data_IF_203100956115
#
_entry.id   IF_203100956115
#
_cell.length_a   1.000
_cell.length_b   1.000
_cell.length_c   1.000
_cell.angle_alpha   90.00
_cell.angle_beta   90.00
_cell.angle_gamma   90.00
#
_symmetry.space_group_name_H-M   'P 1'
#
loop_
_entity.id
_entity.type
_entity.pdbx_description
1 polymer ?
#
# COMPACT_ATOMS: atom_id res chain seq x y z
N UNK A 1 16.65 -13.48 0.08
CA UNK A 1 15.60 -13.89 1.21
C UNK A 1 14.30 -14.57 0.13
N UNK A 2 13.77 -14.30 -0.80
CA UNK A 2 12.70 -15.09 -1.31
C UNK A 2 13.35 -16.10 -1.90
N UNK A 3 14.43 -16.66 -2.86
CA UNK A 3 14.92 -17.95 -2.90
C UNK A 3 15.24 -18.75 -1.81
N UNK A 4 15.50 -17.89 -0.80
CA UNK A 4 15.65 -19.15 0.86
C UNK A 4 14.54 -19.30 1.39
N UNK A 5 13.88 -18.66 1.34
CA UNK A 5 12.25 -18.77 1.50
C UNK A 5 11.61 -20.36 0.77
N UNK A 6 11.81 -20.14 -0.04
CA UNK A 6 11.39 -21.26 -1.23
C UNK A 6 12.21 -22.40 -1.44
N UNK A 7 13.43 -22.34 -0.96
CA UNK A 7 14.10 -23.84 -0.41
C UNK A 7 13.87 -24.13 1.12
N UNK A 8 13.47 -23.43 2.06
CA UNK A 8 13.07 -24.01 3.09
C UNK A 8 11.52 -24.31 3.61
N UNK A 9 10.75 -24.08 2.58
CA UNK A 9 9.55 -24.04 2.34
C UNK A 9 9.58 -25.70 1.86
N UNK A 10 10.53 -26.29 1.28
CA UNK A 10 10.83 -27.82 0.54
C UNK A 10 11.07 -28.59 2.19
N UNK A 11 11.12 -28.08 2.73
CA UNK A 11 11.88 -29.25 4.29
C UNK A 11 10.99 -29.21 5.25
N UNK A 12 9.46 -28.85 5.22
CA UNK A 12 8.44 -28.78 5.45
C UNK A 12 6.92 -28.82 4.72
N UNK A 13 6.13 -30.57 5.20
CA UNK A 13 5.37 -30.41 4.67
C UNK A 13 3.61 -30.03 5.38
N UNK A 14 4.38 -30.04 6.39
CA UNK A 14 2.83 -29.25 7.00
C UNK A 14 2.49 -27.41 6.61
N UNK A 15 1.58 -27.34 6.07
CA UNK A 15 0.72 -26.20 5.75
C UNK A 15 1.05 -24.96 6.88
N UNK A 16 1.10 -25.20 8.11
CA UNK A 16 1.22 -24.64 9.50
C UNK A 16 2.53 -24.01 9.75
N UNK A 17 3.42 -25.21 9.41
CA UNK A 17 4.87 -24.63 9.98
C UNK A 17 5.52 -23.87 8.40
N UNK A 18 4.98 -23.97 6.66
CA UNK A 18 5.01 -23.34 5.47
C UNK A 18 5.01 -22.07 6.08
N UNK A 19 3.48 -21.69 6.61
CA UNK A 19 2.92 -20.13 7.02
C UNK A 19 3.35 -19.73 7.91
N UNK A 20 3.69 -20.20 8.89
CA UNK A 20 4.80 -19.96 10.25
C UNK A 20 6.09 -19.02 9.51
N UNK A 21 6.73 -20.08 8.94
CA UNK A 21 7.95 -19.87 8.34
C UNK A 21 8.20 -18.72 7.51
N UNK A 22 7.16 -18.61 6.59
CA UNK A 22 6.76 -17.32 5.38
C UNK A 22 6.54 -15.94 6.18
N UNK A 23 5.27 -16.13 7.53
CA UNK A 23 5.28 -14.77 8.25
C UNK A 23 6.77 -14.54 8.96
N UNK A 24 7.75 -15.51 10.09
CA UNK A 24 8.98 -15.61 10.20
C UNK A 24 9.86 -14.39 9.21
N UNK A 25 9.78 -14.94 7.85
CA UNK A 25 11.05 -14.49 6.71
C UNK A 25 10.23 -13.17 6.52
N UNK A 26 9.40 -12.85 6.22
CA UNK A 26 8.28 -11.28 6.27
C UNK A 26 9.34 -10.33 7.42
N UNK A 27 8.98 -10.80 8.44
CA UNK A 27 9.52 -10.33 9.57
C UNK A 27 10.92 -10.42 10.13
N UNK A 28 11.56 -11.17 9.71
CA UNK A 28 13.16 -11.26 9.16
C UNK A 28 13.54 -10.08 8.14
N UNK A 29 12.86 -9.92 6.84
CA UNK A 29 13.34 -9.37 5.74
C UNK A 29 13.40 -7.96 6.07
N UNK A 30 11.67 -7.67 7.18
CA UNK A 30 11.40 -5.77 7.24
C UNK A 30 12.91 -5.78 8.46
N UNK A 31 12.94 -6.43 9.27
CA UNK A 31 13.84 -6.13 10.60
C UNK A 31 15.45 -5.89 9.82
N UNK A 32 15.51 -6.25 8.67
CA UNK A 32 17.08 -6.32 8.20
C UNK A 32 17.20 -5.35 7.41
N UNK A 33 15.64 -4.60 6.43
CA UNK A 33 15.70 -3.68 5.99
C UNK A 33 15.34 -2.19 6.65
N UNK A 34 15.29 -2.61 8.09
CA UNK A 34 15.32 -1.38 9.15
C UNK A 34 17.25 -0.93 9.30
N UNK A 35 17.56 -1.67 9.43
CA UNK A 35 18.69 -1.87 9.63
C UNK A 35 19.50 -1.21 8.62
N UNK A 36 20.33 0.25 9.72
CA UNK A 36 20.75 0.98 9.01
C UNK A 36 22.69 0.86 9.12
N UNK A 37 22.97 0.73 7.71
CA UNK A 37 24.44 0.69 7.58
C UNK A 37 25.49 1.21 6.91
N UNK A 38 26.57 1.72 7.60
CA UNK A 38 27.41 2.57 7.41
C UNK A 38 28.56 1.94 6.90
N UNK A 39 28.70 1.96 5.50
CA UNK A 39 30.24 1.29 4.78
C UNK A 39 30.87 2.71 4.54
N UNK A 40 31.85 3.13 5.60
CA UNK A 40 32.81 4.37 5.37
C UNK A 40 32.30 5.38 5.69
N UNK A 41 32.28 6.48 4.55
CA UNK A 41 31.65 7.75 4.24
C UNK A 41 30.16 7.43 3.94
N UNK A 42 29.72 6.27 3.13
CA UNK A 42 28.47 6.08 2.81
C UNK A 42 27.46 5.17 3.29
N UNK A 43 26.49 6.02 3.80
CA UNK A 43 24.76 5.51 4.26
C UNK A 43 24.05 4.57 3.55
N UNK A 44 23.97 3.59 3.68
CA UNK A 44 23.42 2.27 3.25
C UNK A 44 22.18 2.33 3.96
N UNK A 45 20.93 2.36 3.38
CA UNK A 45 19.39 2.02 3.87
C UNK A 45 18.72 1.79 3.07
N UNK A 46 18.06 0.80 3.30
CA UNK A 46 17.02 0.04 2.35
C UNK A 46 15.39 0.31 2.81
N UNK A 47 14.48 0.46 1.72
CA UNK A 47 13.32 0.88 1.81
C UNK A 47 12.73 -0.51 2.48
N UNK A 48 11.71 -0.71 3.58
CA UNK A 48 11.36 -2.13 3.96
C UNK A 48 10.44 -2.59 2.89
N UNK A 49 9.39 -1.36 2.81
CA UNK A 49 8.72 -1.61 1.80
C UNK A 49 9.11 -2.47 0.24
N UNK A 50 9.66 -1.67 -0.65
CA UNK A 50 11.07 -2.51 -1.07
C UNK A 50 11.32 -3.65 -1.45
N UNK A 51 11.84 -3.85 -0.09
CA UNK A 51 12.30 -5.24 0.42
C UNK A 51 11.55 -6.20 0.61
N UNK A 52 10.30 -5.77 1.10
CA UNK A 52 9.25 -6.93 1.16
C UNK A 52 8.72 -7.33 0.10
N UNK A 53 8.26 -6.46 -0.82
CA UNK A 53 7.58 -6.14 -2.19
C UNK A 53 8.74 -7.20 -3.03
N UNK A 54 9.95 -7.04 -2.72
CA UNK A 54 11.71 -8.31 -4.01
C UNK A 54 10.93 -9.64 -3.13
N UNK A 55 10.99 -9.73 -1.96
CA UNK A 55 10.45 -10.73 -1.17
C UNK A 55 9.42 -11.56 -1.94
N UNK A 56 8.59 -11.03 -1.55
CA UNK A 56 7.29 -11.64 -2.51
C UNK A 56 7.43 -11.93 -3.76
N UNK A 57 7.76 -11.10 -4.67
CA UNK A 57 8.13 -11.18 -5.96
C UNK A 57 8.71 -12.00 -6.29
N UNK A 58 9.91 -12.64 -5.21
CA UNK A 58 10.86 -13.64 -5.94
C UNK A 58 10.23 -14.76 -5.44
N UNK A 59 9.58 -14.89 -4.33
CA UNK A 59 9.22 -15.53 -3.61
C UNK A 59 8.05 -16.58 -4.53
N UNK A 60 6.91 -16.01 -5.10
CA UNK A 60 6.01 -16.53 -5.82
C UNK A 60 5.97 -16.92 -7.33
N UNK A 61 7.03 -16.07 -7.84
CA UNK A 61 7.75 -16.35 -9.21
C UNK A 61 8.23 -17.94 -8.93
N UNK A 62 8.83 -18.51 -8.08
CA UNK A 62 9.95 -19.18 -7.90
C UNK A 62 9.13 -20.53 -6.97
N UNK A 63 8.33 -20.09 -6.08
CA UNK A 63 7.79 -21.13 -5.51
C UNK A 63 6.01 -21.61 -5.85
N UNK A 64 6.09 -23.18 -5.67
CA UNK A 64 5.07 -23.67 -6.70
C UNK A 64 3.23 -23.56 -5.64
N UNK A 65 4.15 -23.24 -4.56
CA UNK A 65 3.03 -23.26 -3.19
C UNK A 65 2.75 -22.08 -2.87
N UNK A 66 3.13 -20.92 -3.48
CA UNK A 66 2.82 -19.57 -3.33
C UNK A 66 1.44 -19.33 -3.36
N UNK A 67 0.41 -19.72 -4.34
CA UNK A 67 -0.76 -19.16 -4.12
C UNK A 67 -1.89 -19.69 -2.69
N UNK A 68 -1.49 -21.08 -2.04
CA UNK A 68 -1.78 -21.45 -0.93
C UNK A 68 -1.45 -20.75 0.39
N UNK A 69 -0.10 -20.53 -0.25
CA UNK A 69 0.61 -19.97 0.99
C UNK A 69 0.05 -17.89 1.21
N UNK A 70 0.17 -17.48 0.12
CA UNK A 70 0.05 -16.40 -0.19
C UNK A 70 -1.96 -16.42 0.61
N UNK A 71 -2.85 -17.02 0.13
CA UNK A 71 -4.46 -17.31 0.70
C UNK A 71 -4.35 -17.48 1.99
N UNK A 72 -3.01 -17.96 2.84
CA UNK A 72 -3.38 -18.39 4.23
C UNK A 72 -2.56 -17.15 4.79
N UNK A 73 -1.65 -16.56 3.96
CA UNK A 73 -1.26 -15.22 5.14
C UNK A 73 -2.39 -13.99 5.09
N UNK A 74 -3.01 -13.92 3.81
CA UNK A 74 -3.81 -12.81 4.27
C UNK A 74 -5.20 -12.94 4.89
N UNK A 75 -5.47 -14.53 5.32
CA UNK A 75 -6.30 -14.50 6.62
C UNK A 75 -5.54 -14.03 7.94
N UNK A 76 -4.64 -14.39 7.66
CA UNK A 76 -3.45 -14.09 8.95
C UNK A 76 -3.33 -12.66 9.13
N UNK A 77 -3.35 -11.69 7.75
CA UNK A 77 -2.82 -10.88 8.02
C UNK A 77 -4.19 -9.55 8.23
N UNK A 78 -5.55 -10.42 7.80
CA UNK A 78 -6.51 -9.63 7.63
C UNK A 78 -6.96 -8.73 9.38
N UNK A 79 -6.65 -9.37 10.45
CA UNK A 79 -6.92 -8.29 12.17
C UNK A 79 -5.95 -7.29 11.95
N UNK A 80 -4.68 -7.51 11.83
CA UNK A 80 -3.60 -6.70 11.58
C UNK A 80 -4.22 -5.52 10.59
N UNK A 81 -4.44 -5.88 9.44
CA UNK A 81 -5.12 -4.39 8.87
C UNK A 81 -6.14 -4.07 9.66
N UNK A 82 -6.75 -4.38 10.41
CA UNK A 82 -7.95 -3.49 11.01
C UNK A 82 -7.44 -3.13 12.24
N UNK A 83 -6.32 -3.61 12.77
CA UNK A 83 -5.54 -2.94 13.79
C UNK A 83 -4.83 -1.69 13.17
N UNK A 84 -3.92 -1.70 12.11
CA UNK A 84 -3.33 -0.29 11.59
C UNK A 84 -4.19 0.57 11.28
N UNK A 85 -5.79 0.15 10.58
CA UNK A 85 -6.46 1.21 10.50
C UNK A 85 -7.00 2.38 11.61
N UNK A 86 -7.18 1.28 12.58
CA UNK A 86 -7.51 1.73 14.18
C UNK A 86 -6.78 2.73 14.42
N UNK A 87 -5.71 2.35 14.33
CA UNK A 87 -4.58 3.02 15.26
C UNK A 87 -3.70 4.34 14.32
N UNK A 88 -4.02 4.13 12.97
CA UNK A 88 -3.85 5.40 12.01
C UNK A 88 -4.86 6.05 12.08
N UNK A 89 -6.40 5.99 12.73
CA UNK A 89 -7.25 6.84 12.41
C UNK A 89 -7.16 7.43 14.23
N UNK A 90 -6.87 6.62 15.26
CA UNK A 90 -6.66 7.39 16.17
C UNK A 90 -5.28 8.40 16.33
N UNK A 91 -4.40 8.15 15.51
CA UNK A 91 -3.31 9.47 15.59
C UNK A 91 -3.97 10.62 14.69
N UNK A 92 -4.97 10.56 14.17
CA UNK A 92 -5.23 11.87 13.36
C UNK A 92 -5.59 12.78 13.89
N UNK A 93 -4.67 13.84 14.20
CA UNK A 93 -4.99 14.97 14.61
C UNK A 93 -5.63 15.94 14.16
N UNK A 94 -7.06 15.97 15.14
CA UNK A 94 -8.37 16.27 14.54
C UNK A 94 -8.21 18.32 14.91
N UNK A 95 -7.63 18.87 15.76
CA UNK A 95 -6.94 20.15 15.78
C UNK A 95 -6.47 20.92 14.23
N UNK A 96 -5.90 20.06 13.30
CA UNK A 96 -5.30 20.73 11.76
C UNK A 96 -6.26 20.80 11.46
N UNK A 97 -7.42 20.85 11.35
CA UNK A 97 -8.40 20.83 10.78
C UNK A 97 -9.14 22.05 11.50
N UNK A 98 -8.77 23.06 12.41
CA UNK A 98 -9.19 24.32 12.48
C UNK A 98 -8.52 25.34 11.98
N UNK A 99 -6.94 24.94 11.49
CA UNK A 99 -6.14 26.05 10.74
C UNK A 99 -6.89 25.63 9.25
N UNK A 100 -7.65 26.98 8.74
CA UNK A 100 -7.81 26.93 7.24
C UNK A 100 -7.84 26.80 6.13
N UNK A 101 -5.93 27.15 6.42
CA UNK A 101 -5.25 26.87 5.50
C UNK A 101 -4.35 26.04 4.91
N UNK A 102 -4.51 24.82 6.14
CA UNK A 102 -4.05 23.35 6.32
C UNK A 102 -5.25 22.71 5.22
N UNK A 103 -6.52 22.94 5.31
CA UNK A 103 -7.99 22.06 4.82
C UNK A 103 -7.72 22.88 3.29
N UNK A 104 -7.49 24.41 3.16
CA UNK A 104 -7.02 24.50 1.87
C UNK A 104 -6.68 23.54 1.09
N UNK A 105 -4.89 23.51 1.44
CA UNK A 105 -3.54 22.80 0.73
C UNK A 105 -4.49 21.32 0.63
N UNK A 106 -4.91 21.12 1.68
CA UNK A 106 -5.44 19.60 1.77
C UNK A 106 -6.35 19.14 0.71
N UNK A 107 -7.41 20.28 0.12
CA UNK A 107 -8.24 19.81 -0.43
C UNK A 107 -7.86 20.22 -2.19
N UNK A 108 -6.72 20.99 -2.42
CA UNK A 108 -6.50 21.37 -3.39
C UNK A 108 -5.11 20.13 -3.41
N UNK A 109 -4.87 19.54 -2.48
CA UNK A 109 -4.11 18.24 -2.90
C UNK A 109 -4.87 16.77 -3.36
N UNK A 110 -6.00 16.96 -2.38
CA UNK A 110 -6.66 15.82 -2.87
C UNK A 110 -8.02 15.85 -4.64
N UNK A 111 -7.39 17.45 -4.79
CA UNK A 111 -8.35 17.48 -6.32
C UNK A 111 -6.49 17.36 -6.91
N UNK A 112 -5.66 17.59 -7.47
CA UNK A 112 -4.61 17.82 -8.34
C UNK A 112 -4.40 15.79 -8.06
N UNK A 113 -4.39 15.64 -7.32
CA UNK A 113 -4.01 14.03 -7.21
C UNK A 113 -4.84 13.48 -7.66
N UNK A 114 -5.99 13.56 -7.46
CA UNK A 114 -7.32 12.80 -7.77
C UNK A 114 -7.25 12.88 -9.41
N UNK A 115 -6.72 14.04 -9.86
CA UNK A 115 -6.77 14.28 -11.62
C UNK A 115 -5.53 13.73 -11.68
N UNK A 116 -4.39 13.98 -11.64
CA UNK A 116 -3.12 13.41 -12.14
C UNK A 116 -3.15 11.51 -12.16
N UNK A 117 -3.84 10.69 -11.01
CA UNK A 117 -4.60 9.83 -11.34
C UNK A 117 -5.14 9.47 -12.33
N UNK A 118 -6.26 9.96 -12.79
CA UNK A 118 -7.31 9.44 -13.76
C UNK A 118 -6.37 9.77 -15.21
N UNK A 119 -5.97 11.29 -14.59
CA UNK A 119 -5.90 11.76 -16.33
C UNK A 119 -4.44 10.44 -16.76
N UNK A 120 -3.52 9.89 -15.88
CA UNK A 120 -2.34 9.40 -16.24
C UNK A 120 -2.85 8.09 -16.56
N UNK A 121 -3.32 7.27 -15.50
CA UNK A 121 -3.87 5.97 -16.13
C UNK A 121 -4.53 6.48 -17.39
N UNK A 122 -5.45 7.15 -18.16
CA UNK A 122 -6.35 7.61 -19.33
C UNK A 122 -5.04 7.39 -20.10
N UNK A 123 -4.23 8.59 -20.21
CA UNK A 123 -3.36 8.32 -20.87
C UNK A 123 -2.00 6.99 -21.42
N UNK A 124 -1.94 6.75 -20.05
CA UNK A 124 -1.46 5.37 -20.44
C UNK A 124 -1.97 4.49 -21.11
N UNK A 125 -3.52 4.10 -20.50
CA UNK A 125 -4.30 3.03 -21.08
C UNK A 125 -4.63 3.05 -22.88
N UNK A 126 -4.45 4.71 -22.88
CA UNK A 126 -4.86 4.59 -24.44
C UNK A 126 -3.24 4.65 -25.38
N UNK A 127 -2.50 4.72 -24.69
CA UNK A 127 -0.57 4.62 -25.28
C UNK A 127 -0.55 3.32 -25.16
N UNK A 128 -1.14 2.45 -24.61
CA UNK A 128 -1.22 0.97 -24.48
C UNK A 128 -2.16 0.01 -25.13
N UNK A 129 -3.18 0.82 -26.39
CA UNK A 129 -3.47 0.44 -27.07
C UNK A 129 -4.93 -0.14 -26.24
N UNK A 130 -5.45 -0.15 -24.75
CA UNK A 130 -6.37 -0.64 -23.92
C UNK A 130 -7.68 -0.65 -23.84
N UNK A 131 -8.62 -1.89 -23.79
CA UNK A 131 -9.97 -1.41 -23.93
C UNK A 131 -10.91 -0.37 -23.59
N UNK A 132 -11.81 0.33 -24.06
CA UNK A 132 -11.98 1.50 -23.82
C UNK A 132 -13.14 1.49 -22.66
N UNK A 133 -13.13 0.49 -21.73
CA UNK A 133 -13.58 0.94 -20.68
C UNK A 133 -12.50 0.92 -19.45
N UNK A 134 -11.49 0.30 -20.40
CA UNK A 134 -9.86 0.46 -19.07
C UNK A 134 -9.49 1.48 -18.97
N UNK A 135 -9.65 2.46 -20.33
CA UNK A 135 -9.32 3.84 -20.57
C UNK A 135 -9.82 4.85 -19.56
N UNK A 136 -10.99 4.20 -19.62
CA UNK A 136 -12.34 5.32 -18.89
C UNK A 136 -12.40 5.47 -17.80
N UNK A 137 -12.33 3.88 -16.76
CA UNK A 137 -12.79 3.85 -15.43
C UNK A 137 -11.51 3.57 -15.07
N UNK A 138 -10.45 3.02 -15.70
CA UNK A 138 -9.29 2.63 -14.56
C UNK A 138 -8.83 3.34 -13.29
N UNK A 139 -8.93 5.18 -13.92
CA UNK A 139 -8.07 6.39 -13.18
C UNK A 139 -9.23 6.51 -11.97
N UNK A 140 -10.19 5.80 -11.91
CA UNK A 140 -11.51 6.36 -10.83
C UNK A 140 -10.91 4.91 -9.47
N UNK A 141 -10.87 3.83 -10.35
CA UNK A 141 -10.55 2.66 -9.23
C UNK A 141 -9.25 3.12 -8.69
N UNK A 142 -8.33 3.80 -9.05
CA UNK A 142 -7.36 3.80 -8.86
C UNK A 142 -7.06 4.97 -7.58
N UNK A 143 -8.34 5.53 -7.38
CA UNK A 143 -8.49 6.62 -6.31
C UNK A 143 -7.65 6.11 -4.93
N UNK A 144 -9.07 4.92 -4.21
CA UNK A 144 -8.74 4.64 -2.75
C UNK A 144 -7.35 4.54 -2.83
N UNK A 145 -6.31 4.72 -1.56
CA UNK A 145 -5.40 4.68 -1.19
C UNK A 145 -5.27 4.75 0.13
N UNK A 146 -4.69 4.25 1.36
CA UNK A 146 -4.07 3.83 2.34
C UNK A 146 -3.00 3.04 2.81
N UNK A 147 -2.57 2.08 3.15
CA UNK A 147 -1.89 1.45 3.66
C UNK A 147 -0.53 2.10 2.99
N UNK A 148 0.15 2.34 2.30
CA UNK A 148 1.36 2.85 1.36
C UNK A 148 1.40 3.85 1.70
N UNK A 149 0.70 4.86 1.58
CA UNK A 149 0.44 6.18 1.97
C UNK A 149 0.89 6.41 3.62
N UNK A 150 0.06 5.81 4.54
CA UNK A 150 0.10 5.76 5.81
C UNK A 150 1.34 5.48 6.53
N UNK A 151 1.81 4.06 5.76
CA UNK A 151 3.50 4.08 5.87
C UNK A 151 4.56 4.43 5.18
N UNK A 152 4.11 5.05 4.50
CA UNK A 152 5.63 6.37 4.48
C UNK A 152 5.34 7.55 4.75
N UNK A 153 3.92 7.81 5.49
CA UNK A 153 4.32 8.71 6.59
C UNK A 153 4.87 8.86 7.89
N UNK A 154 5.09 7.86 8.12
CA UNK A 154 5.82 7.51 9.12
C UNK A 154 7.16 7.87 8.83
N UNK A 155 7.54 7.68 7.53
CA UNK A 155 9.26 8.05 7.41
C UNK A 155 9.36 9.75 7.27
N UNK A 156 7.97 10.03 6.70
CA UNK A 156 8.07 11.75 6.35
C UNK A 156 8.22 12.20 8.07
N UNK A 157 7.95 11.47 9.19
CA UNK A 157 7.65 12.50 10.46
C UNK A 157 9.50 12.79 10.92
N UNK A 158 10.34 11.72 10.20
CA UNK A 158 11.76 12.38 10.41
C UNK A 158 12.09 13.65 10.21
N UNK A 159 11.46 14.24 9.31
CA UNK A 159 11.85 15.70 9.01
C UNK A 159 10.69 16.90 10.19
N UNK A 160 10.77 16.01 11.07
CA UNK A 160 10.14 17.53 12.17
C UNK A 160 8.65 17.76 12.12
N UNK A 161 8.71 19.36 12.29
CA UNK A 161 7.73 19.67 11.99
C UNK A 161 7.19 19.88 10.51
N UNK A 162 7.77 19.94 9.89
CA UNK A 162 7.12 19.58 8.52
C UNK A 162 6.66 18.44 8.10
N UNK A 163 7.18 17.21 9.12
CA UNK A 163 6.64 15.79 8.89
C UNK A 163 5.60 15.99 9.03
N UNK A 164 5.38 16.00 10.51
CA UNK A 164 3.84 16.07 10.82
C UNK A 164 2.54 16.93 10.16
N UNK A 165 3.11 18.21 9.68
CA UNK A 165 2.32 18.36 8.42
C UNK A 165 2.26 18.11 7.15
N UNK A 166 2.72 17.44 6.67
CA UNK A 166 3.05 16.31 5.88
C UNK A 166 2.22 15.61 5.97
N UNK A 167 2.27 14.63 7.13
CA UNK A 167 1.34 13.37 7.30
C UNK A 167 -0.15 13.68 7.76
N UNK A 168 -0.44 15.00 8.54
CA UNK A 168 -1.33 15.46 8.77
C UNK A 168 -2.33 15.67 7.09
N UNK A 169 -1.97 16.30 6.52
CA UNK A 169 -2.32 16.22 5.26
C UNK A 169 -3.03 14.79 4.82
N UNK A 170 -1.87 14.18 4.27
CA UNK A 170 -2.19 13.21 4.02
C UNK A 170 -3.02 11.99 4.67
N UNK A 171 -2.82 12.18 5.91
CA UNK A 171 -4.11 11.09 6.98
C UNK A 171 -5.76 11.93 6.66
N UNK A 172 -5.97 13.62 6.25
CA UNK A 172 -7.05 14.01 5.69
C UNK A 172 -7.43 12.84 4.45
N UNK A 173 -6.37 13.27 3.66
CA UNK A 173 -6.75 12.80 2.14
C UNK A 173 -6.97 11.27 1.93
N UNK A 174 -6.47 10.62 2.71
CA UNK A 174 -7.13 9.29 2.90
C UNK A 174 -8.01 8.78 3.28
N UNK A 175 -8.43 9.64 4.61
CA UNK A 175 -9.64 9.62 5.39
C UNK A 175 -10.84 9.64 3.98
N UNK A 176 -10.71 10.71 3.19
CA UNK A 176 -11.45 11.11 2.13
C UNK A 176 -11.28 9.89 1.28
N UNK A 177 -10.76 9.71 0.77
CA UNK A 177 -10.24 8.57 -0.44
C UNK A 177 -11.07 6.76 0.24
N UNK A 178 -10.70 6.54 1.46
CA UNK A 178 -11.57 5.75 2.23
C UNK A 178 -12.96 5.69 2.30
N UNK A 179 -13.42 6.81 2.82
CA UNK A 179 -14.86 7.14 2.50
C UNK A 179 -15.75 7.38 0.97
N UNK A 180 -14.80 7.70 0.19
CA UNK A 180 -15.77 7.70 -0.95
C UNK A 180 -14.96 6.77 -1.90
N UNK A 181 -14.01 6.57 -2.02
CA UNK A 181 -12.81 5.48 -3.12
C UNK A 181 -13.67 4.36 -3.53
N UNK A 182 -14.02 3.54 -2.42
CA UNK A 182 -14.59 2.32 -2.40
C UNK A 182 -16.08 2.05 -3.28
N UNK A 183 -16.85 3.11 -2.84
CA UNK A 183 -18.42 3.82 -3.50
C UNK A 183 -17.64 3.80 -5.36
N UNK A 184 -16.95 5.43 -5.10
CA UNK A 184 -16.90 5.51 -7.08
C UNK A 184 -16.00 3.98 -7.47
N UNK A 185 -15.12 3.22 -6.78
CA UNK A 185 -14.66 2.13 -7.38
C UNK A 185 -15.80 1.06 -7.54
N UNK A 186 -16.64 0.82 -6.71
CA UNK A 186 -17.99 -0.22 -7.20
C UNK A 186 -18.70 0.90 -8.46
N UNK A 187 -18.80 2.00 -8.43
CA UNK A 187 -19.53 2.44 -9.75
C UNK A 187 -18.96 2.64 -10.92
N UNK A 188 -17.80 2.75 -10.70
CA UNK A 188 -16.99 2.46 -12.23
C UNK A 188 -17.07 1.39 -12.26
N UNK A 189 -16.74 0.28 -11.51
CA UNK A 189 -16.93 -1.34 -12.18
C UNK A 189 -18.08 -1.98 -12.93
N UNK A 190 -19.40 -1.59 -12.17
CA UNK A 190 -20.35 -1.61 -12.64
C UNK A 190 -20.66 -0.69 -14.36
N UNK A 191 -20.43 -0.21 -13.61
CA UNK A 191 -20.42 0.96 -15.38
C UNK A 191 -19.50 0.10 -16.57
N UNK A 192 -18.04 -0.23 -16.08
CA UNK A 192 -17.55 -0.84 -17.19
C UNK A 192 -18.58 -2.33 -17.13
N UNK A 193 -18.89 -2.86 -16.69
CA UNK A 193 -19.65 -4.15 -16.64
C UNK A 193 -19.22 -5.38 -16.25
N UNK A 194 -17.96 -4.80 -15.51
CA UNK A 194 -17.39 -6.43 -15.27
C UNK A 194 -17.71 -6.51 -13.26
N UNK A 195 -19.01 -5.87 -12.59
CA UNK A 195 -19.29 -6.31 -11.66
C UNK A 195 -21.11 -6.11 -11.83
N UNK A 196 -21.98 -7.32 -11.82
CA UNK A 196 -23.45 -7.33 -11.96
C UNK A 196 -23.97 -6.24 -10.68
N UNK A 197 -24.77 -5.50 -11.08
CA UNK A 197 -25.87 -4.45 -9.91
C UNK A 197 -26.45 -5.71 -8.90
N UNK A 198 -26.39 -5.22 -8.13
CA UNK A 198 -27.08 -6.22 -6.84
C UNK A 198 -28.45 -5.92 -6.78
#
# INVERSE_FOLDING_TARGET
MGWVLTQLEKLFNSNTNRLNLTIGMVFLTASLAMMDFHVGPVHVSFSSLLTCMMLGTVFCNICPLSGDLMEASDKWTSPLFALFFVISGAELELSVFADVAIVIVGIVYIIFRSLGKYFGAMVSAKATDCAPSICKYLGITLLPQAGVALGMCTTAMQLGEQGHLIRNITLFAVLIYELFGPLLTKQALTAAGDIKPM
#
